data_IF_200455527866
#
_entry.id   IF_200455527866
#
_cell.length_a   1.000
_cell.length_b   1.000
_cell.length_c   1.000
_cell.angle_alpha   90.00
_cell.angle_beta   90.00
_cell.angle_gamma   90.00
#
_symmetry.space_group_name_H-M   'P 1'
#
loop_
_entity.id
_entity.type
_entity.pdbx_description
1 polymer ?
#
# COMPACT_ATOMS: atom_id res chain seq x y z
N UNK A 1 -13.02 12.64 -16.50
CA UNK A 1 -13.76 11.59 -17.71
C UNK A 1 -15.04 10.78 -17.29
N UNK A 2 -15.68 11.16 -17.92
CA UNK A 2 -17.38 9.90 -17.22
C UNK A 2 -17.32 9.13 -18.04
N UNK A 3 -17.13 7.62 -17.41
CA UNK A 3 -17.04 6.46 -18.15
C UNK A 3 -18.38 5.78 -18.04
N UNK A 4 -18.86 5.62 -19.04
CA UNK A 4 -20.35 4.41 -18.84
C UNK A 4 -19.91 3.70 -18.15
N UNK A 5 -20.86 2.61 -16.99
CA UNK A 5 -20.75 1.01 -16.90
C UNK A 5 -20.33 0.06 -17.43
N UNK A 6 -21.23 0.45 -18.64
CA UNK A 6 -20.51 -0.44 -20.15
C UNK A 6 -19.55 -0.48 -20.65
N UNK A 7 -18.52 -0.54 -20.08
CA UNK A 7 -17.12 0.21 -20.32
C UNK A 7 -16.46 -0.67 -19.02
N UNK A 8 -17.15 -1.26 -18.10
CA UNK A 8 -16.58 -2.01 -16.83
C UNK A 8 -16.35 -2.65 -16.95
N UNK A 9 -15.52 -3.51 -17.78
CA UNK A 9 -15.18 -5.35 -17.97
C UNK A 9 -15.21 -5.95 -16.39
N UNK A 10 -14.44 -5.49 -15.12
CA UNK A 10 -14.10 -5.55 -14.32
C UNK A 10 -14.80 -5.08 -13.26
N UNK A 11 -16.10 -4.72 -13.45
CA UNK A 11 -17.00 -4.13 -12.80
C UNK A 11 -16.88 -3.30 -11.62
N UNK A 12 -15.92 -2.47 -11.59
CA UNK A 12 -14.94 -1.77 -10.60
C UNK A 12 -15.68 0.11 -10.80
N UNK A 13 -16.14 0.47 -9.65
CA UNK A 13 -17.08 1.94 -10.14
C UNK A 13 -16.05 2.94 -10.56
N UNK A 14 -14.55 2.79 -10.58
CA UNK A 14 -13.71 3.96 -10.89
C UNK A 14 -12.53 3.45 -11.26
N UNK A 15 -11.67 4.33 -12.42
CA UNK A 15 -10.58 3.73 -12.37
C UNK A 15 -9.42 4.37 -11.45
N UNK A 16 -9.44 5.06 -10.83
CA UNK A 16 -8.53 5.77 -9.77
C UNK A 16 -8.98 5.64 -8.17
N UNK A 17 -8.01 4.94 -7.36
CA UNK A 17 -8.67 4.78 -6.35
C UNK A 17 -7.60 5.18 -5.20
N UNK A 18 -7.15 6.34 -4.38
CA UNK A 18 -6.71 6.73 -3.64
C UNK A 18 -6.88 6.57 -2.27
N UNK A 19 -5.63 5.47 -1.52
CA UNK A 19 -6.13 5.29 -0.24
C UNK A 19 -4.86 4.86 0.63
N UNK A 20 -4.70 4.46 2.05
CA UNK A 20 -3.65 4.14 2.96
C UNK A 20 -3.50 3.21 3.11
N UNK A 21 -2.09 2.67 3.20
CA UNK A 21 -1.37 1.26 3.50
C UNK A 21 -0.49 1.30 4.99
N UNK A 22 0.05 0.36 5.46
CA UNK A 22 0.89 -0.01 6.39
C UNK A 22 1.68 -0.66 6.14
N UNK A 23 2.53 -0.60 6.16
CA UNK A 23 3.97 -1.72 5.96
C UNK A 23 4.12 -1.90 7.18
N UNK A 24 3.43 -3.86 6.76
CA UNK A 24 3.87 -4.91 7.76
C UNK A 24 5.62 -5.67 7.64
N UNK A 25 6.18 -5.79 6.89
CA UNK A 25 7.07 -6.50 5.96
C UNK A 25 7.96 -5.17 5.40
N UNK A 26 9.13 -5.54 5.57
CA UNK A 26 10.15 -4.81 4.94
C UNK A 26 11.66 -5.52 5.66
N UNK A 27 12.11 -6.10 4.39
CA UNK A 27 13.79 -7.29 4.07
C UNK A 27 14.41 -5.90 2.81
N UNK A 28 15.54 -6.35 2.69
CA UNK A 28 16.35 -5.84 1.79
C UNK A 28 15.81 -6.50 0.09
N UNK A 29 15.22 -7.12 0.17
CA UNK A 29 14.57 -7.85 -1.29
C UNK A 29 13.05 -7.63 -0.90
N UNK A 30 12.35 -7.61 -0.25
CA UNK A 30 10.69 -7.83 -0.37
C UNK A 30 10.33 -6.66 0.90
N UNK A 31 9.23 -5.80 0.00
CA UNK A 31 8.55 -5.41 1.38
C UNK A 31 6.72 -6.04 0.90
N UNK A 32 5.89 -5.72 1.89
CA UNK A 32 4.85 -6.15 2.12
C UNK A 32 3.94 -4.74 3.00
N UNK A 33 3.22 -4.55 2.25
CA UNK A 33 2.10 -3.10 2.87
C UNK A 33 0.70 -4.03 2.86
N UNK A 34 -0.36 -3.46 4.01
CA UNK A 34 -1.15 -3.83 4.31
C UNK A 34 -2.41 -2.57 3.96
N UNK A 35 -3.18 -3.03 2.82
CA UNK A 35 -4.31 -2.12 2.58
C UNK A 35 -5.25 -2.47 2.47
N UNK A 36 -6.39 -1.99 2.32
CA UNK A 36 -8.19 -2.03 2.19
C UNK A 36 -8.43 -2.68 0.76
N UNK A 37 -9.73 -3.54 0.52
CA UNK A 37 -9.66 -4.14 -0.40
C UNK A 37 -10.81 -2.94 -1.25
N UNK A 38 -11.04 -1.83 -0.54
CA UNK A 38 -11.74 -0.83 -1.53
C UNK A 38 -10.66 0.34 -1.99
N UNK A 39 -9.45 0.11 -1.95
CA UNK A 39 -8.02 0.94 -2.77
C UNK A 39 -7.96 0.09 -3.63
N UNK A 40 -7.81 -1.30 -3.77
CA UNK A 40 -7.17 -2.79 -4.10
C UNK A 40 -8.19 -3.48 -4.35
N UNK A 41 -9.13 -2.83 -5.45
CA UNK A 41 -10.48 -3.32 -5.55
C UNK A 41 -10.51 -5.09 -6.56
N UNK A 42 -9.87 -5.53 -7.23
CA UNK A 42 -9.03 -6.61 -7.77
C UNK A 42 -7.79 -7.01 -8.15
N UNK A 43 -7.12 -8.05 -8.51
CA UNK A 43 -5.89 -8.21 -8.12
C UNK A 43 -5.20 -8.22 -9.58
N UNK A 44 -5.31 -7.47 -10.46
CA UNK A 44 -4.80 -7.06 -11.81
C UNK A 44 -5.35 -5.40 -11.46
N UNK A 45 -4.72 -4.48 -10.72
CA UNK A 45 -4.66 -3.28 -10.36
C UNK A 45 -3.13 -2.88 -10.46
N UNK A 46 -3.15 -1.86 -11.49
CA UNK A 46 -1.82 -1.32 -11.35
C UNK A 46 -1.72 0.23 -10.03
N UNK A 47 -0.14 0.05 -9.20
CA UNK A 47 -0.71 0.36 -8.21
C UNK A 47 1.08 1.12 -7.87
N UNK A 48 0.77 2.26 -7.58
CA UNK A 48 1.49 3.07 -7.02
C UNK A 48 2.21 3.63 -5.98
N UNK A 49 3.22 3.31 -5.16
CA UNK A 49 3.25 3.41 -3.78
C UNK A 49 3.57 4.76 -3.41
N UNK A 50 3.61 5.56 -2.73
CA UNK A 50 3.93 7.10 -2.31
C UNK A 50 4.39 7.17 -0.69
N UNK A 51 5.61 6.99 -0.75
CA UNK A 51 6.26 6.95 0.72
C UNK A 51 6.30 8.34 1.26
N UNK A 52 5.34 9.19 2.48
CA UNK A 52 5.59 10.09 3.26
C UNK A 52 7.19 10.55 3.43
N UNK A 53 8.11 9.94 3.74
CA UNK A 53 9.38 10.47 4.02
C UNK A 53 10.07 10.54 3.01
N UNK A 54 9.67 10.28 1.60
CA UNK A 54 10.15 10.48 0.40
C UNK A 54 9.29 10.55 -0.27
N UNK A 55 9.01 11.32 -1.36
CA UNK A 55 8.15 11.44 -2.55
C UNK A 55 8.79 10.50 -3.83
N UNK A 56 8.89 9.29 -3.46
CA UNK A 56 9.30 8.35 -5.04
C UNK A 56 7.90 7.34 -4.30
N UNK A 57 7.66 7.32 -5.70
CA UNK A 57 6.63 6.44 -6.21
C UNK A 57 7.14 5.15 -7.10
N UNK A 58 7.01 4.10 -6.29
CA UNK A 58 7.57 2.73 -6.88
C UNK A 58 6.22 2.24 -7.25
N UNK A 59 6.77 0.79 -8.02
CA UNK A 59 5.44 0.40 -8.35
C UNK A 59 5.09 -1.27 -7.29
N UNK A 60 4.46 -1.66 -6.85
CA UNK A 60 3.97 -2.51 -6.27
C UNK A 60 2.78 -3.68 -7.11
N UNK A 61 2.32 -4.91 -6.33
CA UNK A 61 2.05 -5.71 -7.02
C UNK A 61 1.07 -6.25 -5.93
N UNK A 62 -0.52 -6.89 -6.67
CA UNK A 62 -1.15 -7.72 -5.48
C UNK A 62 -0.94 -8.30 -5.01
N UNK A 63 -0.06 -9.11 -4.07
CA UNK A 63 -0.16 -10.69 -3.77
C UNK A 63 -0.78 -11.16 -2.95
N UNK A 64 -2.02 -10.64 -2.43
CA UNK A 64 -3.17 -11.71 -1.93
C UNK A 64 -4.32 -10.81 -1.61
N UNK A 65 -5.67 -10.98 -1.43
CA UNK A 65 -6.53 -10.23 -1.98
C UNK A 65 -7.76 -10.79 -1.16
N UNK A 66 -7.93 -10.55 0.11
CA UNK A 66 -9.61 -11.04 0.68
C UNK A 66 -10.95 -11.04 0.03
N UNK A 67 -11.34 -12.18 0.02
CA UNK A 67 -12.88 -12.49 -0.73
C UNK A 67 -13.75 -11.51 -0.18
N UNK A 68 -13.57 -12.14 1.51
CA UNK A 68 -15.10 -11.64 2.52
C UNK A 68 -14.74 -10.51 3.43
N UNK A 69 -13.49 -10.19 3.55
CA UNK A 69 -13.12 -9.24 4.58
C UNK A 69 -12.32 -8.16 3.82
N UNK A 70 -12.00 -6.85 4.41
CA UNK A 70 -11.87 -5.49 3.09
C UNK A 70 -10.57 -5.58 3.63
N UNK A 71 -9.70 -6.17 2.88
CA UNK A 71 -8.28 -6.07 3.20
C UNK A 71 -7.85 -6.83 1.67
N UNK A 72 -6.47 -6.38 1.77
CA UNK A 72 -5.15 -6.94 0.51
C UNK A 72 -4.29 -6.86 1.15
N UNK A 73 -3.20 -7.49 0.90
CA UNK A 73 -1.38 -7.49 0.68
C UNK A 73 -1.18 -7.03 -0.55
N UNK A 74 -0.21 -6.24 -0.94
CA UNK A 74 0.73 -5.93 -1.78
C UNK A 74 2.24 -6.09 -1.60
N UNK A 75 3.35 -6.31 -2.19
CA UNK A 75 4.31 -6.26 -2.46
C UNK A 75 5.27 -5.28 -3.15
N UNK A 76 6.37 -4.71 -2.57
CA UNK A 76 7.08 -3.80 -3.61
C UNK A 76 8.74 -4.06 -3.34
N UNK A 77 9.21 -3.58 -4.39
CA UNK A 77 10.40 -3.76 -4.59
C UNK A 77 11.68 -3.31 -3.85
N UNK A 78 11.86 -3.34 -2.25
CA UNK A 78 12.74 -2.23 -1.41
C UNK A 78 13.96 -1.45 -2.19
N UNK A 79 14.71 -2.27 -3.48
CA UNK A 79 15.85 -1.59 -4.20
C UNK A 79 15.11 -0.30 -5.03
N UNK A 80 13.85 -0.22 -4.84
CA UNK A 80 13.23 1.40 -6.09
C UNK A 80 13.50 2.62 -5.12
N UNK A 81 13.77 2.00 -3.62
CA UNK A 81 13.87 3.38 -3.00
C UNK A 81 15.42 4.25 -2.48
N UNK A 82 16.07 3.12 -2.92
CA UNK A 82 17.17 3.15 -2.97
C UNK A 82 17.95 3.61 -1.66
N UNK A 83 19.50 3.58 -1.11
CA UNK A 83 19.97 3.54 0.23
C UNK A 83 19.31 4.25 0.95
N UNK A 84 18.82 5.52 0.74
CA UNK A 84 18.69 6.51 2.14
C UNK A 84 16.86 6.17 2.24
N UNK A 85 16.15 6.06 1.20
CA UNK A 85 14.84 5.29 1.63
C UNK A 85 14.54 4.08 2.37
N UNK A 86 15.49 2.85 1.87
CA UNK A 86 15.97 1.83 2.92
C UNK A 86 15.70 2.10 3.99
N UNK A 87 16.81 3.30 4.86
CA UNK A 87 17.12 3.53 6.26
C UNK A 87 16.01 3.98 7.01
N UNK A 88 15.17 4.80 6.05
CA UNK A 88 13.58 5.58 6.98
C UNK A 88 12.52 4.24 6.73
N UNK A 89 12.45 3.40 5.93
CA UNK A 89 11.45 2.86 5.60
C UNK A 89 10.81 1.70 6.82
N UNK A 90 10.13 1.54 7.75
CA UNK A 90 10.04 0.68 8.40
C UNK A 90 8.57 -0.35 9.18
N UNK A 91 8.67 -1.59 8.99
CA UNK A 91 7.40 -2.16 9.50
C UNK A 91 6.88 -1.55 10.47
N UNK A 92 5.46 -1.34 10.83
CA UNK A 92 4.93 -1.23 11.91
C UNK A 92 5.32 -2.02 12.98
N UNK A 93 5.14 -1.91 13.97
CA UNK A 93 5.56 -2.63 15.15
C UNK A 93 4.10 -2.80 16.34
N UNK A 94 3.59 -3.50 16.51
CA UNK A 94 2.76 -3.51 17.25
C UNK A 94 2.80 -3.99 19.00
N UNK A 95 2.82 -2.57 19.80
CA UNK A 95 3.34 -2.93 20.89
C UNK A 95 2.30 -3.07 21.98
N UNK A 96 2.62 -3.70 22.95
CA UNK A 96 1.74 -4.70 23.85
C UNK A 96 1.20 -3.55 24.31
N UNK A 97 -0.29 -3.81 24.65
CA UNK A 97 -0.72 -2.35 25.16
C UNK A 97 -1.34 -1.27 24.38
N UNK A 98 -2.59 -0.49 25.04
CA UNK A 98 -3.48 0.06 24.89
C UNK A 98 -2.12 1.54 24.15
N UNK A 99 -1.47 1.84 23.14
CA UNK A 99 -0.82 2.54 22.86
C UNK A 99 -1.30 2.67 21.29
N UNK A 100 -1.96 3.43 20.86
CA UNK A 100 -1.89 3.52 19.50
C UNK A 100 -0.51 4.07 18.45
N UNK A 101 -0.61 3.62 17.61
CA UNK A 101 0.81 3.82 17.30
C UNK A 101 1.01 5.33 17.22
N UNK A 102 1.83 5.98 17.47
CA UNK A 102 2.05 7.92 17.44
C UNK A 102 2.15 7.61 15.74
N UNK A 103 1.13 8.09 15.22
CA UNK A 103 0.70 8.15 13.46
C UNK A 103 1.97 9.61 13.28
N UNK A 104 2.69 10.07 14.35
CA UNK A 104 3.22 11.46 14.37
C UNK A 104 4.79 11.27 14.04
N UNK A 105 5.34 10.08 14.10
CA UNK A 105 6.96 10.25 14.83
C UNK A 105 7.59 9.61 13.89
N UNK A 106 6.77 8.32 12.64
CA UNK A 106 7.74 7.57 11.82
C UNK A 106 6.95 7.53 10.70
N UNK A 107 6.77 8.35 10.10
CA UNK A 107 6.64 9.07 8.43
C UNK A 107 6.95 8.01 7.43
N UNK A 108 7.94 6.35 8.14
CA UNK A 108 8.30 5.36 7.04
C UNK A 108 7.28 4.59 7.29
N UNK A 109 6.01 4.18 8.14
CA UNK A 109 5.41 3.54 7.68
C UNK A 109 3.72 3.61 7.62
N UNK A 110 3.55 4.36 6.93
CA UNK A 110 2.03 5.04 6.32
C UNK A 110 2.67 5.59 5.11
N UNK A 111 1.59 4.67 3.92
CA UNK A 111 2.14 5.06 2.69
C UNK A 111 0.15 5.30 1.68
N UNK A 112 0.49 6.44 0.76
CA UNK A 112 -0.23 6.48 -0.06
C UNK A 112 -0.52 5.31 -1.32
N UNK A 113 -1.41 5.06 -1.18
CA UNK A 113 -1.55 4.22 -2.57
C UNK A 113 -2.26 4.14 -3.60
#
# INVERSE_FOLDING_TARGET
VYVPSSCMVDGVHAQHFIGTGVIIFHSEEMGLVAVDKNTVAISASDIMLSFAAFPIEIPAEVVFLHPVHNYAIISYDPSALGPAGNSVVRAAQLLPGRKTCPLDQRLGCILSV
#
